data_IF_785709120075
#
_entry.id   IF_785709120075
#
_cell.length_a   1.000
_cell.length_b   1.000
_cell.length_c   1.000
_cell.angle_alpha   90.00
_cell.angle_beta   90.00
_cell.angle_gamma   90.00
#
_symmetry.space_group_name_H-M   'P 1'
#
loop_
_entity.id
_entity.type
_entity.pdbx_description
1 polymer ?
#
# COMPACT_ATOMS: atom_id res chain seq x y z
N UNK A 1 25.86 -13.07 25.11
CA UNK A 1 25.78 -11.43 25.88
C UNK A 1 24.37 -11.45 25.53
N UNK A 2 23.20 -11.06 26.13
CA UNK A 2 22.20 -11.10 25.50
C UNK A 2 21.67 -9.61 25.62
N UNK A 3 21.83 -8.57 25.17
CA UNK A 3 21.28 -7.09 25.41
C UNK A 3 19.58 -7.40 25.25
N UNK A 4 19.73 -7.05 26.56
CA UNK A 4 17.77 -7.31 27.24
C UNK A 4 17.49 -5.54 26.53
N UNK A 5 17.15 -5.73 25.60
CA UNK A 5 16.21 -4.52 24.29
C UNK A 5 14.70 -4.78 25.08
N UNK A 6 15.51 -3.09 25.79
CA UNK A 6 13.52 -2.64 26.19
C UNK A 6 12.71 -2.31 25.53
N UNK A 7 11.65 -3.07 26.11
CA UNK A 7 10.51 -3.60 24.87
C UNK A 7 9.31 -2.14 24.42
N UNK A 8 9.76 -2.00 25.64
CA UNK A 8 9.07 -0.06 25.22
C UNK A 8 9.75 0.50 23.94
N UNK A 9 11.07 0.56 23.97
CA UNK A 9 11.50 1.66 22.95
C UNK A 9 11.52 0.55 21.63
N UNK A 10 11.24 -0.24 21.56
CA UNK A 10 10.52 -1.26 20.25
C UNK A 10 9.07 -1.38 19.54
N UNK A 11 8.14 -1.31 20.79
CA UNK A 11 6.70 -0.77 20.38
C UNK A 11 6.87 1.01 19.37
N UNK A 12 7.16 1.88 20.10
CA UNK A 12 7.70 3.30 19.91
C UNK A 12 8.12 3.48 18.72
N UNK A 13 9.26 2.78 17.79
CA UNK A 13 10.19 2.73 16.92
C UNK A 13 9.00 1.99 16.01
N UNK A 14 8.28 0.94 16.01
CA UNK A 14 7.57 0.33 15.13
C UNK A 14 6.41 1.12 14.99
N UNK A 15 5.35 2.32 15.95
CA UNK A 15 4.58 2.33 15.75
C UNK A 15 5.10 4.21 15.12
N UNK A 16 5.83 4.48 15.46
CA UNK A 16 6.09 5.89 14.70
C UNK A 16 6.73 5.31 12.81
N UNK A 17 7.36 4.02 12.79
CA UNK A 17 7.27 3.59 11.38
C UNK A 17 6.66 3.35 10.66
N UNK A 18 5.59 2.89 11.42
CA UNK A 18 3.79 2.70 11.19
C UNK A 18 3.35 3.82 10.68
N UNK A 19 3.64 4.99 11.53
CA UNK A 19 2.85 6.86 11.54
C UNK A 19 2.97 7.14 10.14
N UNK A 20 4.93 7.20 10.01
CA UNK A 20 5.82 7.38 9.19
C UNK A 20 4.88 7.14 7.83
N UNK A 21 4.69 5.65 7.74
CA UNK A 21 4.38 4.72 6.37
C UNK A 21 2.81 5.15 5.98
N UNK A 22 2.03 4.63 6.70
CA UNK A 22 0.48 5.34 6.86
C UNK A 22 0.53 6.93 6.53
N UNK A 23 1.13 7.86 7.07
CA UNK A 23 1.48 9.11 6.36
C UNK A 23 1.89 9.54 5.21
N UNK A 24 2.63 8.77 4.59
CA UNK A 24 3.03 8.94 3.59
C UNK A 24 2.12 7.91 2.34
N UNK A 25 1.63 6.79 2.68
CA UNK A 25 0.67 5.97 2.29
C UNK A 25 -0.71 7.11 1.66
N UNK A 26 -1.14 7.81 3.00
CA UNK A 26 -2.08 9.06 2.87
C UNK A 26 -1.72 10.00 1.64
N UNK A 27 -0.80 10.36 2.15
CA UNK A 27 0.00 11.58 0.88
C UNK A 27 -0.15 11.28 -0.34
N UNK A 28 0.33 9.97 -0.60
CA UNK A 28 0.22 9.33 -2.13
C UNK A 28 -1.08 9.53 -2.24
N UNK A 29 -1.98 8.76 -1.59
CA UNK A 29 -3.15 8.49 -1.60
C UNK A 29 -4.50 10.15 -2.07
N UNK A 30 -3.82 10.88 -1.20
CA UNK A 30 -4.31 12.37 -1.37
C UNK A 30 -3.73 13.35 -2.99
N UNK A 31 -2.93 12.92 -2.93
CA UNK A 31 -2.28 13.62 -4.23
C UNK A 31 -2.03 12.97 -5.57
N UNK A 32 -1.56 11.80 -5.42
CA UNK A 32 -1.61 10.99 -6.92
C UNK A 32 -2.79 11.09 -7.24
N UNK A 33 -3.84 10.41 -6.86
CA UNK A 33 -5.06 9.74 -7.53
C UNK A 33 -6.01 11.19 -8.12
N UNK A 34 -6.47 11.77 -7.03
CA UNK A 34 -6.92 12.90 -7.96
C UNK A 34 -5.96 14.05 -9.17
N UNK A 35 -4.73 14.13 -8.37
CA UNK A 35 -3.76 14.69 -9.53
C UNK A 35 -3.94 13.93 -11.07
N UNK A 36 -4.45 12.42 -11.22
CA UNK A 36 -3.96 11.64 -12.22
C UNK A 36 -5.45 11.98 -12.57
N UNK A 37 -6.57 11.84 -11.89
CA UNK A 37 -7.41 11.70 -12.19
C UNK A 37 -8.36 13.14 -12.56
N UNK A 38 -7.72 14.46 -12.03
CA UNK A 38 -8.00 15.61 -12.30
C UNK A 38 -7.52 16.16 -13.65
N UNK A 39 -6.48 16.29 -13.86
CA UNK A 39 -5.56 15.84 -15.37
C UNK A 39 -6.19 15.42 -16.23
N UNK A 40 -6.67 13.65 -15.86
CA UNK A 40 -7.17 13.55 -17.05
C UNK A 40 -8.86 13.76 -17.23
N UNK A 41 -9.66 14.19 -15.87
CA UNK A 41 -10.68 14.97 -16.34
C UNK A 41 -10.80 16.30 -17.39
N UNK A 42 -9.98 16.97 -16.78
CA UNK A 42 -9.51 18.24 -17.82
C UNK A 42 -9.23 18.28 -19.01
N UNK A 43 -8.45 17.05 -19.41
CA UNK A 43 -7.89 16.84 -20.68
C UNK A 43 -9.56 16.02 -21.49
N UNK A 44 -10.35 15.43 -20.26
CA UNK A 44 -11.49 14.91 -21.23
C UNK A 44 -12.33 16.14 -21.75
N UNK A 45 -12.71 16.98 -20.54
CA UNK A 45 -13.54 18.61 -20.82
C UNK A 45 -12.77 19.50 -22.49
N UNK A 46 -11.53 19.55 -22.46
CA UNK A 46 -10.97 20.01 -23.30
C UNK A 46 -10.78 19.43 -24.72
N UNK A 47 -11.25 18.33 -24.97
CA UNK A 47 -10.77 17.47 -26.07
C UNK A 47 -12.54 17.46 -26.44
N UNK A 48 -13.26 16.68 -25.65
CA UNK A 48 -14.93 16.64 -26.07
C UNK A 48 -15.71 17.86 -26.38
N UNK A 49 -14.59 19.24 -26.07
CA UNK A 49 -15.60 20.75 -26.74
C UNK A 49 -14.90 20.66 -28.02
N UNK A 50 -13.98 20.07 -28.99
CA UNK A 50 -14.04 20.58 -30.57
C UNK A 50 -13.69 19.16 -31.55
N UNK A 51 -14.30 17.88 -30.76
CA UNK A 51 -13.44 16.54 -31.90
C UNK A 51 -15.07 16.09 -31.98
N UNK A 52 -14.46 14.63 -32.63
CA UNK A 52 -15.32 13.48 -32.91
C UNK A 52 -15.46 12.69 -31.48
N UNK A 53 -16.68 12.68 -31.21
CA UNK A 53 -16.74 12.04 -29.41
C UNK A 53 -15.79 10.87 -29.34
N UNK A 54 -16.30 10.02 -30.82
CA UNK A 54 -15.50 8.60 -30.80
C UNK A 54 -14.16 7.98 -30.71
N UNK A 55 -13.77 9.07 -31.47
CA UNK A 55 -11.97 9.36 -31.24
C UNK A 55 -11.40 9.61 -29.98
N UNK A 56 -11.79 11.26 -29.63
CA UNK A 56 -11.38 11.45 -28.00
C UNK A 56 -11.51 10.71 -27.32
N UNK A 57 -12.90 9.82 -26.99
CA UNK A 57 -13.45 9.35 -26.14
C UNK A 57 -11.83 7.49 -26.00
N UNK A 58 -12.00 7.18 -26.68
CA UNK A 58 -11.18 6.06 -27.16
C UNK A 58 -9.63 6.30 -26.97
N UNK A 59 -9.09 7.54 -27.24
CA UNK A 59 -7.86 7.89 -26.95
C UNK A 59 -7.89 8.41 -25.05
N UNK A 60 -8.69 8.80 -24.81
CA UNK A 60 -8.75 8.93 -23.14
C UNK A 60 -9.06 8.06 -22.13
N UNK A 61 -9.81 6.99 -22.83
CA UNK A 61 -9.26 5.30 -22.54
C UNK A 61 -8.01 4.77 -21.91
N UNK A 62 -7.66 4.84 -23.50
CA UNK A 62 -5.90 4.49 -23.23
C UNK A 62 -4.78 5.12 -22.55
N UNK A 63 -5.22 6.19 -22.51
CA UNK A 63 -4.23 7.43 -21.70
C UNK A 63 -4.88 7.41 -20.13
N UNK A 64 -5.85 6.88 -19.81
CA UNK A 64 -6.38 7.03 -18.62
C UNK A 64 -5.67 5.40 -17.51
N UNK A 65 -5.98 4.50 -18.94
CA UNK A 65 -5.58 2.53 -18.44
C UNK A 65 -4.06 3.00 -18.65
N UNK A 66 -3.10 3.36 -19.65
CA UNK A 66 -1.83 3.65 -19.46
C UNK A 66 -1.56 4.72 -18.18
N UNK A 67 -2.08 5.48 -17.47
CA UNK A 67 -1.67 6.05 -16.17
C UNK A 67 -2.26 5.55 -15.25
N UNK A 68 -3.26 4.53 -15.17
CA UNK A 68 -3.22 3.73 -14.04
C UNK A 68 -2.46 2.43 -13.96
N UNK A 69 -2.13 1.62 -15.48
CA UNK A 69 -0.82 0.60 -15.18
C UNK A 69 0.27 1.38 -14.53
N UNK A 70 0.90 2.35 -14.75
CA UNK A 70 2.06 3.32 -14.23
C UNK A 70 1.81 3.49 -13.24
N UNK A 71 0.76 3.92 -12.54
CA UNK A 71 0.75 4.22 -10.85
C UNK A 71 0.84 2.94 -10.18
N UNK A 72 0.11 1.85 -10.89
CA UNK A 72 0.04 0.87 -10.53
C UNK A 72 1.10 0.00 -9.84
N UNK A 73 1.97 0.28 -11.04
CA UNK A 73 3.71 -0.90 -11.48
C UNK A 73 4.24 0.32 -10.48
N UNK A 74 4.26 1.44 -10.25
CA UNK A 74 5.43 2.24 -9.29
C UNK A 74 5.29 1.85 -7.98
N UNK A 75 3.40 1.81 -7.39
CA UNK A 75 3.29 1.89 -6.50
C UNK A 75 4.11 0.43 -5.86
N UNK A 76 3.57 -0.97 -6.44
CA UNK A 76 4.08 -1.98 -6.57
C UNK A 76 5.38 -2.20 -6.36
N UNK A 77 6.18 -1.36 -7.17
CA UNK A 77 7.36 -1.28 -6.78
C UNK A 77 8.31 -0.75 -5.95
N UNK A 78 7.56 0.34 -5.55
CA UNK A 78 7.81 1.15 -4.32
C UNK A 78 7.84 0.48 -2.88
N UNK A 79 6.20 -0.50 -2.96
CA UNK A 79 6.09 -1.11 -1.87
C UNK A 79 6.75 -2.85 -1.85
N UNK A 80 7.51 -3.19 -2.70
CA UNK A 80 8.50 -4.26 -2.88
C UNK A 80 9.54 -3.51 -2.18
N UNK A 81 10.31 -2.64 -2.52
CA UNK A 81 11.48 -1.58 -1.89
C UNK A 81 11.78 -1.30 -0.49
N UNK A 82 10.66 -0.66 -0.27
CA UNK A 82 9.93 -0.37 1.32
C UNK A 82 9.62 -1.52 1.86
N UNK A 83 9.29 -2.69 1.46
CA UNK A 83 9.80 -4.30 2.47
C UNK A 83 10.37 -4.40 2.55
N UNK A 84 11.43 -4.46 1.32
CA UNK A 84 13.09 -4.54 1.83
C UNK A 84 13.44 -4.31 2.66
N UNK A 85 13.40 -3.08 3.03
CA UNK A 85 14.06 -1.87 3.57
C UNK A 85 13.22 -1.98 5.49
N UNK A 86 11.64 -2.38 5.46
CA UNK A 86 10.95 -1.85 7.01
C UNK A 86 9.77 -3.14 6.75
N UNK A 87 9.66 -4.88 6.54
CA UNK A 87 8.76 -5.27 6.33
C UNK A 87 7.67 -5.14 7.92
N UNK A 88 7.59 -4.42 8.54
CA UNK A 88 6.97 -4.63 9.65
C UNK A 88 5.44 -3.39 9.28
N UNK A 89 5.92 -2.74 8.03
CA UNK A 89 4.60 -1.46 7.69
C UNK A 89 3.65 -2.13 6.32
N UNK A 90 3.51 -3.65 6.31
CA UNK A 90 2.79 -4.00 5.45
C UNK A 90 1.46 -3.66 5.13
N UNK A 91 0.46 -3.34 6.59
CA UNK A 91 -0.80 -2.94 6.93
C UNK A 91 -0.62 -1.54 6.82
N UNK A 92 -0.18 -0.69 6.85
CA UNK A 92 -0.34 0.70 7.28
C UNK A 92 -0.44 1.51 5.82
N UNK A 93 0.34 0.97 4.78
CA UNK A 93 0.51 1.87 3.86
C UNK A 93 -0.63 1.97 2.81
N UNK A 94 -1.48 0.86 2.47
CA UNK A 94 -2.49 0.46 1.93
C UNK A 94 -3.94 0.92 2.55
N UNK A 95 -3.73 0.92 4.30
CA UNK A 95 -4.63 1.48 5.00
C UNK A 95 -4.46 3.33 4.54
N UNK A 96 -3.44 4.06 4.54
CA UNK A 96 -3.44 5.21 4.18
C UNK A 96 -3.76 5.92 3.48
N UNK A 97 -3.63 5.02 2.05
CA UNK A 97 -3.87 5.15 0.67
C UNK A 97 -5.20 5.37 0.08
N UNK A 98 -6.14 4.06 1.09
CA UNK A 98 -7.23 3.90 1.05
C UNK A 98 -8.10 5.26 1.64
N UNK A 99 -7.85 5.88 2.91
CA UNK A 99 -7.90 6.39 3.39
C UNK A 99 -8.06 7.78 2.89
N UNK A 100 -7.02 8.43 2.24
CA UNK A 100 -6.57 9.37 1.90
C UNK A 100 -7.54 9.96 0.24
N UNK A 101 -7.84 8.31 -0.85
CA UNK A 101 -9.13 8.55 -1.80
C UNK A 101 -9.79 8.42 -1.27
N UNK A 102 -10.62 8.27 -0.16
CA UNK A 102 -11.79 8.44 0.59
C UNK A 102 -12.24 10.15 1.06
N UNK A 103 -11.23 10.73 1.36
CA UNK A 103 -11.22 11.91 1.54
C UNK A 103 -11.32 12.42 0.74
N UNK A 104 -10.22 12.23 -0.33
CA UNK A 104 -10.70 13.14 -1.42
C UNK A 104 -12.06 12.66 -2.27
N UNK A 105 -12.15 12.02 -2.46
CA UNK A 105 -13.73 11.47 -3.28
C UNK A 105 -14.41 12.33 -2.55
N UNK A 106 -15.04 12.17 -0.71
CA UNK A 106 -15.36 13.25 0.18
C UNK A 106 -15.38 14.39 -0.28
N UNK A 107 -14.53 15.06 -0.38
CA UNK A 107 -14.28 16.76 -0.86
C UNK A 107 -14.83 16.81 -2.34
N UNK A 108 -14.67 16.05 -3.15
CA UNK A 108 -15.39 16.61 -4.83
C UNK A 108 -16.68 15.73 -4.55
N UNK A 109 -17.26 14.77 -3.61
CA UNK A 109 -19.17 14.80 -3.62
C UNK A 109 -19.17 16.10 -2.87
N UNK A 110 -18.56 17.01 -1.52
CA UNK A 110 -18.94 17.89 -1.08
C UNK A 110 -19.14 19.38 -2.18
N UNK A 111 -18.43 19.12 -3.12
CA UNK A 111 -18.13 20.60 -4.15
C UNK A 111 -19.18 20.54 -5.44
N UNK A 112 -19.57 19.32 -5.35
CA UNK A 112 -19.65 18.87 -7.08
C UNK A 112 -21.17 18.41 -7.04
N UNK A 113 -21.61 17.83 -5.92
CA UNK A 113 -23.37 17.53 -5.96
C UNK A 113 -23.30 16.29 -6.20
N UNK A 114 -24.69 15.73 -6.51
CA UNK A 114 -24.69 14.43 -6.68
C UNK A 114 -24.66 13.97 -8.70
N UNK A 115 -23.96 14.93 -9.41
CA UNK A 115 -23.63 14.45 -10.65
C UNK A 115 -22.39 14.47 -10.55
N UNK A 116 -21.52 14.23 -9.44
CA UNK A 116 -19.83 13.45 -9.59
C UNK A 116 -19.62 12.29 -9.04
N UNK A 117 -20.89 11.35 -8.60
CA UNK A 117 -21.23 10.05 -8.60
C UNK A 117 -20.26 9.10 -9.09
N UNK A 118 -20.11 9.70 -10.17
CA UNK A 118 -19.05 8.89 -11.18
C UNK A 118 -17.86 8.81 -11.37
N UNK A 119 -17.32 9.90 -10.35
CA UNK A 119 -16.19 10.60 -10.39
C UNK A 119 -15.02 10.06 -8.62
N UNK A 120 -16.33 10.15 -7.89
CA UNK A 120 -16.10 9.59 -6.54
C UNK A 120 -15.80 7.97 -7.00
N UNK A 121 -16.85 7.20 -7.24
CA UNK A 121 -16.84 6.09 -7.66
C UNK A 121 -15.46 5.68 -8.41
N UNK A 122 -14.92 6.47 -8.82
CA UNK A 122 -13.56 5.77 -9.81
C UNK A 122 -12.47 6.51 -9.05
N UNK A 123 -12.37 7.33 -8.04
CA UNK A 123 -11.64 7.54 -6.89
C UNK A 123 -10.99 6.35 -6.13
N UNK A 124 -12.52 6.08 -5.69
CA UNK A 124 -12.44 4.95 -4.67
C UNK A 124 -12.32 4.25 -5.41
N UNK A 125 -12.53 3.46 -6.33
CA UNK A 125 -11.77 2.23 -7.00
C UNK A 125 -10.30 2.28 -7.16
N UNK A 126 -9.86 3.57 -8.02
CA UNK A 126 -8.23 3.77 -8.10
C UNK A 126 -7.61 3.51 -6.90
N UNK A 127 -7.82 4.36 -5.69
CA UNK A 127 -7.52 3.97 -4.30
C UNK A 127 -7.39 2.45 -4.06
N UNK A 128 -8.44 1.34 -3.85
CA UNK A 128 -8.41 0.17 -3.52
C UNK A 128 -7.93 -0.70 -4.28
N UNK A 129 -7.53 -0.44 -5.62
CA UNK A 129 -6.77 -0.77 -7.45
C UNK A 129 -4.85 -0.79 -6.34
N UNK A 130 -4.82 0.81 -6.21
CA UNK A 130 -3.21 1.44 -5.44
C UNK A 130 -2.71 0.18 -4.08
N UNK A 131 -3.78 0.13 -3.10
CA UNK A 131 -3.95 -0.43 -1.52
C UNK A 131 -3.53 -2.04 -2.42
N UNK A 132 -4.27 -2.66 -3.13
CA UNK A 132 -3.89 -3.80 -3.31
C UNK A 132 -2.65 -3.95 -4.12
N UNK A 133 -1.73 -3.00 -5.04
CA UNK A 133 -1.29 -3.27 -5.56
C UNK A 133 0.38 -3.09 -4.57
N UNK A 134 -0.20 -2.13 -3.45
CA UNK A 134 0.96 -1.96 -2.60
C UNK A 134 0.66 -3.28 -1.19
N UNK A 135 -0.03 -4.03 -1.57
CA UNK A 135 -0.05 -5.00 -0.74
C UNK A 135 0.54 -6.12 -1.18
N UNK A 136 0.22 -6.23 -2.48
CA UNK A 136 0.87 -7.31 -3.26
C UNK A 136 2.67 -7.50 -3.50
N UNK A 137 2.85 -6.31 -3.84
CA UNK A 137 4.21 -5.80 -4.04
C UNK A 137 5.29 -6.11 -2.03
N UNK A 138 4.21 -5.30 -1.13
CA UNK A 138 5.05 -5.44 0.36
C UNK A 138 5.04 -7.41 0.85
N UNK A 139 4.04 -8.07 0.40
CA UNK A 139 3.96 -9.67 0.21
C UNK A 139 4.78 -10.11 -0.76
N UNK A 140 5.07 -9.75 -1.71
CA UNK A 140 6.35 -10.52 -3.12
C UNK A 140 7.60 -9.94 -1.89
N UNK A 141 7.28 -8.49 -2.36
CA UNK A 141 8.87 -8.45 -0.93
C UNK A 141 9.50 -9.35 -0.16
N UNK A 142 8.82 -9.43 0.76
CA UNK A 142 9.00 -10.48 1.68
C UNK A 142 9.29 -11.65 1.34
N UNK A 143 8.30 -12.46 1.21
CA UNK A 143 8.26 -13.49 0.41
C UNK A 143 9.89 -14.06 -0.10
N UNK A 144 10.07 -12.83 -1.24
CA UNK A 144 11.83 -13.30 -2.18
C UNK A 144 12.54 -13.30 -0.96
N UNK A 145 12.38 -12.46 0.16
CA UNK A 145 13.96 -12.54 1.19
C UNK A 145 13.25 -13.50 1.91
N UNK A 146 12.24 -13.67 2.89
CA UNK A 146 12.26 -14.81 3.61
C UNK A 146 11.63 -15.78 3.21
N UNK A 147 11.27 -16.14 2.19
CA UNK A 147 10.33 -17.79 1.41
C UNK A 147 9.20 -17.46 1.95
N UNK A 148 8.55 -18.77 1.80
CA UNK A 148 7.00 -19.15 2.55
C UNK A 148 7.14 -19.39 4.02
N UNK A 149 6.29 -18.87 4.28
CA UNK A 149 6.31 -18.72 5.87
C UNK A 149 5.49 -20.35 6.22
N UNK A 150 6.03 -20.96 7.06
CA UNK A 150 6.02 -22.23 7.40
C UNK A 150 5.05 -22.09 8.94
N UNK A 151 4.04 -22.65 9.21
CA UNK A 151 3.58 -22.46 11.04
C UNK A 151 4.85 -23.35 11.57
N UNK A 152 5.02 -22.57 12.99
CA UNK A 152 6.14 -23.07 14.10
C UNK A 152 7.62 -22.90 14.07
N UNK A 153 8.00 -22.88 12.29
CA UNK A 153 9.20 -23.37 12.35
C UNK A 153 9.65 -21.71 11.62
N UNK A 154 10.70 -21.04 12.02
CA UNK A 154 10.79 -19.92 11.99
C UNK A 154 11.41 -18.82 13.01
N UNK A 155 12.24 -17.43 12.59
CA UNK A 155 12.63 -17.19 13.46
C UNK A 155 11.79 -15.14 13.53
N UNK A 156 11.17 -15.23 12.64
CA UNK A 156 10.47 -14.05 12.43
C UNK A 156 8.57 -13.88 12.42
N UNK A 157 7.97 -13.74 13.04
CA UNK A 157 6.38 -13.66 13.18
C UNK A 157 6.13 -12.72 11.63
N UNK A 158 5.42 -13.96 11.08
CA UNK A 158 4.53 -13.44 9.54
C UNK A 158 3.85 -12.89 9.34
N UNK A 159 2.95 -12.32 10.82
CA UNK A 159 1.90 -11.46 10.83
C UNK A 159 2.59 -9.85 11.22
N UNK A 160 3.21 -10.04 12.26
CA UNK A 160 3.62 -8.77 12.94
C UNK A 160 5.26 -8.51 13.01
N UNK A 161 6.05 -9.63 12.23
CA UNK A 161 7.35 -9.70 11.92
C UNK A 161 8.05 -9.28 13.16
N UNK A 162 7.58 -9.85 14.38
CA UNK A 162 8.17 -10.08 15.76
C UNK A 162 9.50 -10.94 15.67
N UNK A 163 10.67 -10.42 16.31
CA UNK A 163 11.31 -11.63 16.38
C UNK A 163 11.25 -13.43 17.59
N UNK A 164 11.12 -14.00 16.93
CA UNK A 164 10.92 -15.32 17.54
C UNK A 164 12.05 -16.18 17.79
N UNK A 165 13.24 -15.77 17.66
CA UNK A 165 14.55 -16.22 17.91
C UNK A 165 14.62 -16.88 19.54
N UNK A 166 14.19 -16.26 20.50
CA UNK A 166 14.59 -16.51 21.89
C UNK A 166 12.83 -17.30 22.12
N UNK A 167 11.62 -17.55 21.07
CA UNK A 167 10.28 -18.31 21.37
C UNK A 167 10.64 -19.58 20.58
N UNK A 168 10.16 -20.60 21.30
CA UNK A 168 10.34 -22.57 21.04
C UNK A 168 9.79 -22.35 20.50
N UNK A 169 9.96 -23.28 18.82
CA UNK A 169 9.03 -24.04 17.93
C UNK A 169 7.55 -24.16 17.93
N UNK A 170 6.90 -23.85 17.28
CA UNK A 170 5.07 -23.88 17.41
C UNK A 170 4.47 -23.32 18.68
N UNK A 171 5.11 -22.35 19.35
CA UNK A 171 4.37 -21.38 20.17
C UNK A 171 4.02 -20.40 19.14
N UNK A 172 2.72 -19.54 19.54
CA UNK A 172 2.24 -18.86 18.92
C UNK A 172 2.93 -17.30 19.48
N UNK A 173 3.48 -16.25 18.26
CA UNK A 173 3.94 -15.20 18.56
C UNK A 173 3.40 -14.62 20.58
N UNK A 174 4.12 -14.59 20.79
CA UNK A 174 3.62 -13.49 22.05
C UNK A 174 3.35 -12.17 21.89
N UNK A 175 3.28 -11.15 20.82
CA UNK A 175 2.56 -10.03 20.47
C UNK A 175 1.28 -10.34 19.91
N UNK A 176 1.05 -10.54 19.23
CA UNK A 176 0.02 -11.17 18.09
C UNK A 176 -0.54 -12.57 18.08
N UNK A 177 -0.52 -13.04 18.69
CA UNK A 177 -0.80 -15.09 18.80
C UNK A 177 -1.12 -15.67 17.22
N UNK A 178 -0.12 -15.27 16.26
CA UNK A 178 0.10 -15.66 15.13
C UNK A 178 1.10 -16.84 15.39
N UNK A 179 0.42 -17.86 14.24
CA UNK A 179 1.46 -19.64 14.44
C UNK A 179 2.63 -19.31 12.85
N UNK A 180 2.04 -18.46 12.30
CA UNK A 180 2.90 -18.59 10.83
C UNK A 180 4.42 -17.77 11.11
N UNK A 181 5.39 -18.04 10.80
CA UNK A 181 6.90 -17.49 10.57
C UNK A 181 7.39 -18.30 9.60
N UNK A 182 8.71 -17.02 9.53
CA UNK A 182 9.26 -17.24 8.47
C UNK A 182 10.80 -17.62 8.86
N UNK A 183 11.05 -18.72 7.92
CA UNK A 183 12.50 -18.88 7.78
C UNK A 183 13.57 -17.73 7.82
N UNK A 184 14.14 -17.10 9.25
CA UNK A 184 14.86 -16.05 8.71
C UNK A 184 16.32 -16.41 8.10
N UNK A 185 16.49 -16.93 6.79
CA UNK A 185 17.87 -16.89 6.03
C UNK A 185 18.68 -15.84 6.46
N UNK A 186 19.89 -15.94 7.11
CA UNK A 186 20.67 -14.66 7.45
C UNK A 186 20.85 -14.45 6.35
N UNK A 187 21.14 -13.13 5.85
CA UNK A 187 21.92 -12.71 4.87
C UNK A 187 23.41 -13.29 4.94
N UNK A 188 23.76 -14.04 3.91
CA UNK A 188 24.84 -14.76 3.49
C UNK A 188 25.64 -13.19 4.01
N UNK A 189 27.01 -13.34 4.44
CA UNK A 189 27.83 -12.82 4.85
C UNK A 189 28.50 -11.85 3.70
#
# INVERSE_FOLDING_TARGET
MIREINPLTFRGRQLAATAYNATLGFLVGVTLTPMLFGLLGFLLISLLARGDICASTLVLCLLSGLGWFFSWRSVRLAAMDAAHRYPISLHAVPIGMLAGALIAAGVVYSQSGPSSVVVVFMMIAAGLMQARAAQLGSRQGVLDRHGVPVAGVGEMCAQCMYDLRATEEGKPCPECGGVMRYAVFLDKA
#
